data_IF_327164442683
#
_entry.id   IF_327164442683
#
_cell.length_a   1.000
_cell.length_b   1.000
_cell.length_c   1.000
_cell.angle_alpha   90.00
_cell.angle_beta   90.00
_cell.angle_gamma   90.00
#
_symmetry.space_group_name_H-M   'P 1'
#
loop_
_entity.id
_entity.type
_entity.pdbx_description
1 polymer ?
#
# COMPACT_ATOMS: atom_id res chain seq x y z
N UNK A 1 -17.87 1.94 31.13
CA UNK A 1 -17.08 2.90 31.63
C UNK A 1 -16.97 3.92 31.02
N UNK A 2 -17.79 5.24 31.58
CA UNK A 2 -17.81 6.24 31.05
C UNK A 2 -16.61 7.05 30.13
N UNK A 3 -16.66 7.26 29.28
CA UNK A 3 -15.56 8.34 28.49
C UNK A 3 -14.97 9.41 28.96
N UNK A 4 -16.20 10.12 30.36
CA UNK A 4 -15.47 11.10 30.92
C UNK A 4 -14.51 11.23 32.12
N UNK A 5 -14.43 10.06 32.32
CA UNK A 5 -12.97 9.35 33.58
C UNK A 5 -11.87 9.23 32.68
N UNK A 6 -11.37 9.32 31.26
CA UNK A 6 -9.93 9.43 30.85
C UNK A 6 -9.60 10.55 30.99
N UNK A 7 -10.43 11.42 30.84
CA UNK A 7 -9.49 13.23 30.53
C UNK A 7 -9.37 13.73 32.44
N UNK A 8 -9.73 13.42 33.29
CA UNK A 8 -10.12 13.60 34.83
C UNK A 8 -8.66 13.45 35.25
N UNK A 9 -7.46 12.30 34.36
CA UNK A 9 -6.38 11.95 34.94
C UNK A 9 -5.05 12.31 34.74
N UNK A 10 -5.01 13.09 33.86
CA UNK A 10 -4.70 13.93 32.79
C UNK A 10 -3.52 15.03 33.15
N UNK A 11 -4.45 15.66 34.31
CA UNK A 11 -4.12 17.23 34.63
C UNK A 11 -3.41 17.29 36.23
N UNK A 12 -2.49 15.96 36.83
CA UNK A 12 -1.81 16.33 37.73
C UNK A 12 -0.74 15.46 37.68
N UNK A 13 0.44 16.20 37.14
CA UNK A 13 1.87 15.93 37.46
C UNK A 13 2.78 17.18 36.88
N UNK A 14 2.66 18.25 37.07
CA UNK A 14 3.34 18.94 36.94
C UNK A 14 4.43 18.99 37.77
N UNK A 15 5.58 17.66 37.55
CA UNK A 15 6.83 18.11 38.02
C UNK A 15 7.74 18.71 37.99
N UNK A 16 8.49 19.89 38.50
CA UNK A 16 9.63 20.53 37.82
C UNK A 16 10.82 20.07 37.13
N UNK A 17 10.69 20.52 36.27
CA UNK A 17 12.35 20.11 35.22
C UNK A 17 13.21 21.14 35.26
N UNK A 18 14.15 21.06 35.97
CA UNK A 18 15.44 21.67 36.16
C UNK A 18 15.55 21.91 35.04
N UNK A 19 15.72 23.01 34.80
CA UNK A 19 16.31 23.39 33.46
C UNK A 19 18.47 23.43 33.73
N UNK A 20 18.75 22.19 33.37
CA UNK A 20 20.08 21.77 32.80
C UNK A 20 20.39 23.16 31.42
N UNK A 21 21.41 23.99 31.51
CA UNK A 21 21.39 24.36 30.38
C UNK A 21 22.68 24.25 30.26
N UNK A 22 22.05 23.76 28.86
CA UNK A 22 23.04 22.33 27.76
C UNK A 22 23.03 23.72 26.60
N UNK A 23 24.64 23.65 25.99
CA UNK A 23 24.75 24.23 25.25
C UNK A 23 24.32 23.85 23.84
N UNK A 24 22.85 24.42 23.10
CA UNK A 24 22.72 24.46 22.32
C UNK A 24 23.82 24.68 21.01
N UNK A 25 24.26 23.97 20.29
CA UNK A 25 25.29 24.20 19.22
C UNK A 25 24.15 24.61 18.28
N UNK A 26 24.43 26.22 17.55
CA UNK A 26 23.86 26.66 16.14
C UNK A 26 23.85 25.68 15.56
N UNK A 27 22.34 25.72 15.16
CA UNK A 27 21.83 24.49 13.94
C UNK A 27 22.28 25.59 12.59
N UNK A 28 23.43 25.21 11.99
CA UNK A 28 23.90 25.65 10.77
C UNK A 28 22.37 25.94 9.93
N UNK A 29 22.23 27.18 9.59
CA UNK A 29 21.05 27.25 8.94
C UNK A 29 21.92 26.49 7.21
N UNK A 30 21.22 25.42 7.24
CA UNK A 30 21.10 25.11 5.44
C UNK A 30 20.77 26.31 4.70
N UNK A 31 21.45 26.92 4.27
CA UNK A 31 21.19 27.74 2.84
C UNK A 31 20.11 27.34 2.09
N UNK A 32 19.02 28.38 2.39
CA UNK A 32 18.16 27.96 1.60
C UNK A 32 18.32 27.91 -0.33
N UNK A 33 17.90 27.11 -0.95
CA UNK A 33 18.43 27.03 -2.31
C UNK A 33 17.82 28.06 -2.76
N UNK A 34 18.94 28.75 -3.54
CA UNK A 34 18.79 29.68 -4.13
C UNK A 34 17.28 29.99 -5.17
N UNK A 35 16.56 30.99 -4.92
CA UNK A 35 15.34 31.35 -5.77
C UNK A 35 15.75 31.32 -7.04
N UNK A 36 16.68 30.73 -7.76
CA UNK A 36 16.29 30.62 -9.23
C UNK A 36 14.69 31.26 -9.51
N UNK A 37 15.37 31.91 -10.70
CA UNK A 37 14.72 32.76 -11.49
C UNK A 37 14.00 31.75 -12.14
N UNK A 38 12.60 31.55 -11.35
CA UNK A 38 11.47 30.76 -12.10
C UNK A 38 10.76 31.55 -13.44
N UNK A 39 11.36 32.12 -14.38
CA UNK A 39 11.49 32.93 -15.76
C UNK A 39 11.61 31.35 -16.92
N UNK A 40 10.74 30.77 -16.50
CA UNK A 40 10.24 29.85 -17.49
C UNK A 40 9.69 30.34 -18.11
N UNK A 41 9.29 30.26 -19.43
CA UNK A 41 8.53 31.01 -20.58
C UNK A 41 6.97 29.76 -20.51
N UNK A 42 6.23 30.66 -19.70
CA UNK A 42 4.90 29.93 -19.32
C UNK A 42 4.08 29.99 -20.80
N UNK A 43 4.41 30.26 -21.84
CA UNK A 43 3.47 30.57 -22.51
C UNK A 43 2.53 29.21 -23.79
N UNK A 44 3.77 28.20 -23.20
CA UNK A 44 3.40 26.68 -23.74
C UNK A 44 2.38 25.69 -23.33
N UNK A 45 2.49 26.02 -21.74
CA UNK A 45 1.39 25.46 -21.12
C UNK A 45 2.56 24.21 -20.12
N UNK A 46 3.83 23.97 -20.60
CA UNK A 46 4.82 23.11 -19.60
C UNK A 46 5.41 24.36 -18.74
N UNK A 47 5.67 23.86 -18.06
CA UNK A 47 6.81 24.10 -16.87
C UNK A 47 8.21 23.15 -17.22
N UNK A 48 9.29 23.57 -17.36
CA UNK A 48 11.09 23.00 -17.27
C UNK A 48 10.96 22.96 -15.56
N UNK A 49 10.95 22.19 -15.47
CA UNK A 49 11.96 21.62 -13.87
C UNK A 49 13.35 21.61 -14.46
N UNK A 50 14.43 22.32 -13.57
CA UNK A 50 15.35 22.47 -13.70
C UNK A 50 16.78 21.32 -13.85
N UNK A 51 17.30 20.86 -14.18
CA UNK A 51 18.54 19.99 -13.68
C UNK A 51 18.78 19.97 -12.40
N UNK A 52 18.93 18.61 -11.62
CA UNK A 52 19.37 18.64 -10.36
C UNK A 52 19.93 17.68 -10.29
N UNK A 53 20.98 17.41 -9.25
CA UNK A 53 21.57 16.32 -8.69
C UNK A 53 20.84 15.69 -7.30
N UNK A 54 20.89 13.93 -7.70
CA UNK A 54 19.60 13.25 -6.99
C UNK A 54 20.89 12.61 -5.90
N UNK A 55 20.77 12.92 -4.20
CA UNK A 55 21.38 12.35 -3.20
C UNK A 55 21.23 10.22 -3.63
N UNK A 56 22.27 10.14 -3.85
CA UNK A 56 22.14 8.16 -3.65
C UNK A 56 22.17 8.02 -2.32
N UNK A 57 20.79 7.05 -1.68
CA UNK A 57 20.92 6.89 -0.12
C UNK A 57 21.04 5.85 0.36
N UNK A 58 21.37 4.54 -0.62
CA UNK A 58 21.26 3.64 -0.65
C UNK A 58 21.74 2.65 -1.94
N UNK A 59 22.44 1.43 -1.40
CA UNK A 59 22.31 0.26 -2.82
C UNK A 59 22.86 -1.12 -2.30
N UNK A 60 21.64 -1.68 -3.26
CA UNK A 60 21.20 -3.17 -2.79
C UNK A 60 21.14 -4.37 -3.82
N UNK A 61 21.26 -5.47 -3.23
CA UNK A 61 20.88 -6.41 -4.71
C UNK A 61 19.87 -6.52 -5.21
N UNK A 62 18.69 -6.16 -4.46
CA UNK A 62 17.36 -6.37 -4.85
C UNK A 62 16.70 -5.55 -4.86
N UNK A 63 16.19 -5.06 -5.54
CA UNK A 63 15.04 -3.44 -4.77
C UNK A 63 13.72 -4.30 -5.43
N UNK A 64 12.62 -4.16 -4.26
CA UNK A 64 11.18 -4.70 -4.78
C UNK A 64 10.47 -3.15 -4.48
N UNK A 65 9.74 -2.33 -5.77
CA UNK A 65 9.22 -1.73 -5.86
C UNK A 65 7.31 -1.87 -5.72
N UNK A 66 7.05 -1.44 -4.59
CA UNK A 66 5.76 -1.50 -4.32
C UNK A 66 5.84 -2.48 -3.37
N UNK A 67 4.29 -2.71 -2.13
CA UNK A 67 4.45 -3.12 -0.75
C UNK A 67 3.49 -3.96 -1.15
N UNK A 68 2.69 -3.96 -2.13
CA UNK A 68 1.35 -5.31 -1.95
C UNK A 68 1.68 -6.44 -1.82
N UNK A 69 0.36 -7.54 -2.27
CA UNK A 69 0.79 -9.26 -2.05
C UNK A 69 2.34 -9.53 -2.51
N UNK A 70 2.25 -9.27 -4.36
CA UNK A 70 3.03 -9.67 -4.76
C UNK A 70 4.68 -9.23 -4.43
N UNK A 71 4.80 -7.63 -3.82
CA UNK A 71 5.89 -7.02 -3.17
C UNK A 71 6.48 -7.35 -1.86
N UNK A 72 5.61 -8.23 -0.95
CA UNK A 72 5.78 -8.55 -0.15
C UNK A 72 6.45 -10.19 -0.18
N UNK A 73 5.90 -10.74 -0.49
CA UNK A 73 6.39 -11.87 -1.16
C UNK A 73 7.68 -11.94 -2.06
N UNK A 74 8.04 -11.42 -3.12
CA UNK A 74 9.18 -10.95 -3.93
C UNK A 74 10.03 -10.57 -3.43
N UNK A 75 10.37 -9.55 -1.61
CA UNK A 75 10.85 -9.36 -0.79
C UNK A 75 11.27 -10.34 0.14
N UNK A 76 10.49 -11.06 0.41
CA UNK A 76 11.08 -11.81 1.75
C UNK A 76 11.41 -13.26 0.60
N UNK A 77 11.21 -13.59 -0.43
CA UNK A 77 11.61 -14.66 -1.25
C UNK A 77 13.18 -13.79 -1.56
N UNK A 78 13.50 -12.76 -2.10
CA UNK A 78 15.03 -12.61 -2.42
C UNK A 78 15.60 -12.57 -1.23
N UNK A 79 15.65 -12.02 -0.15
CA UNK A 79 16.14 -12.10 1.31
C UNK A 79 16.25 -13.30 2.02
N UNK A 80 15.55 -14.38 1.75
CA UNK A 80 15.41 -15.51 2.13
C UNK A 80 16.37 -16.87 1.09
N UNK A 81 17.32 -15.99 0.20
CA UNK A 81 18.41 -16.56 -0.82
C UNK A 81 19.08 -15.67 -0.35
N UNK A 82 19.17 -14.87 0.27
CA UNK A 82 20.76 -14.40 1.14
C UNK A 82 20.94 -12.76 0.44
N UNK A 83 20.01 -12.52 -0.51
CA UNK A 83 20.00 -10.99 -1.48
C UNK A 83 19.94 -9.84 -0.46
N UNK A 84 20.63 -9.34 -0.30
CA UNK A 84 20.15 -7.64 0.63
C UNK A 84 18.91 -6.83 -0.04
N UNK A 85 18.17 -7.11 0.47
CA UNK A 85 16.83 -6.90 -0.04
C UNK A 85 16.33 -5.44 0.35
N UNK A 86 15.87 -4.13 -0.37
CA UNK A 86 15.10 -3.26 0.16
C UNK A 86 13.70 -2.96 -0.52
N UNK A 87 12.71 -2.96 0.17
CA UNK A 87 11.00 -2.87 -0.22
C UNK A 87 10.69 -1.26 -0.24
N UNK A 88 10.66 -0.71 -0.75
CA UNK A 88 9.92 0.45 -0.72
C UNK A 88 8.03 0.44 -0.90
N UNK A 89 7.61 1.41 -0.39
CA UNK A 89 5.94 1.66 -0.34
C UNK A 89 5.54 3.07 -0.69
N UNK A 90 5.03 3.12 -1.46
CA UNK A 90 3.98 4.55 -1.63
C UNK A 90 2.93 5.17 0.10
N UNK A 91 2.54 4.21 0.13
CA UNK A 91 1.68 4.20 1.71
C UNK A 91 2.35 4.13 2.81
N UNK A 92 1.86 4.12 3.67
CA UNK A 92 2.17 3.67 5.80
C UNK A 92 1.88 2.12 6.01
N UNK A 93 1.74 1.59 4.70
CA UNK A 93 1.51 0.22 5.11
C UNK A 93 1.86 -0.43 3.84
N UNK A 94 1.78 -2.39 4.33
CA UNK A 94 1.79 -3.13 3.51
C UNK A 94 0.38 -3.67 3.28
N UNK A 95 0.76 -4.52 1.97
CA UNK A 95 -0.63 -5.94 1.87
C UNK A 95 -1.23 -4.94 0.26
N UNK A 96 -1.14 -3.89 -0.17
CA UNK A 96 -1.82 -2.88 -1.04
C UNK A 96 -3.22 -3.40 -0.68
N UNK A 97 -4.01 -4.07 -2.23
CA UNK A 97 -5.05 -4.13 -2.23
C UNK A 97 -5.84 -5.21 -1.32
N UNK A 98 -4.92 -5.92 -0.48
CA UNK A 98 -5.40 -6.81 1.08
C UNK A 98 -5.95 -5.67 2.13
N UNK A 99 -5.14 -4.66 2.35
CA UNK A 99 -4.95 -3.78 3.41
C UNK A 99 -5.58 -2.41 3.26
N UNK A 100 -5.40 -1.40 2.27
CA UNK A 100 -5.70 -0.15 1.55
C UNK A 100 -6.76 -0.02 0.67
N UNK A 101 -6.90 -1.20 0.18
CA UNK A 101 -7.61 -1.32 -1.10
C UNK A 101 -9.03 -2.20 -0.68
N UNK A 102 -8.72 -2.99 1.09
CA UNK A 102 -10.08 -3.76 1.21
C UNK A 102 -10.64 -4.64 0.50
N UNK A 103 -10.00 -5.16 -0.42
CA UNK A 103 -10.34 -6.43 -1.13
C UNK A 103 -9.69 -7.76 -0.30
N UNK A 104 -10.65 -7.88 0.69
CA UNK A 104 -10.16 -8.73 1.91
C UNK A 104 -9.80 -10.68 1.77
N UNK A 105 -10.88 -10.63 0.49
CA UNK A 105 -10.08 -12.09 0.39
C UNK A 105 -9.14 -12.41 -0.16
N UNK A 106 -8.54 -13.37 0.20
CA UNK A 106 -7.09 -13.74 -0.62
C UNK A 106 -7.39 -15.09 -1.28
N UNK A 107 -7.61 -14.56 -2.83
CA UNK A 107 -8.30 -15.36 -3.86
C UNK A 107 -7.15 -16.23 -4.25
N UNK A 108 -8.36 -17.55 -4.65
CA UNK A 108 -7.47 -18.47 -5.53
C UNK A 108 -6.60 -19.61 -4.86
N UNK A 109 -6.46 -19.69 -3.28
CA UNK A 109 -5.76 -20.31 -2.52
C UNK A 109 -6.44 -21.62 -2.96
N UNK A 110 -7.29 -21.91 -3.41
CA UNK A 110 -7.43 -23.18 -4.10
C UNK A 110 -8.08 -23.52 -5.06
N UNK A 111 -7.83 -24.80 -6.14
CA UNK A 111 -8.44 -24.93 -7.56
C UNK A 111 -9.30 -25.91 -7.55
N UNK A 112 -9.72 -26.37 -8.66
CA UNK A 112 -10.22 -27.42 -8.81
C UNK A 112 -9.87 -28.52 -9.96
N UNK A 113 -9.61 -29.91 -9.16
CA UNK A 113 -8.88 -30.78 -9.95
C UNK A 113 -9.64 -30.81 -11.14
N UNK A 114 -8.93 -32.37 -11.70
CA UNK A 114 -9.66 -32.61 -13.47
C UNK A 114 -11.22 -33.44 -13.20
N UNK A 115 -10.98 -33.64 -11.85
CA UNK A 115 -12.16 -34.59 -11.24
C UNK A 115 -12.90 -33.73 -10.67
N UNK A 116 -13.15 -32.40 -10.58
CA UNK A 116 -14.00 -31.41 -9.58
C UNK A 116 -13.45 -31.44 -8.48
N UNK A 117 -12.77 -31.97 -7.59
CA UNK A 117 -12.23 -32.31 -6.18
C UNK A 117 -11.33 -30.84 -6.17
N UNK A 118 -11.63 -29.97 -5.05
CA UNK A 118 -10.92 -28.93 -4.38
C UNK A 118 -9.43 -29.47 -3.88
N UNK A 119 -8.67 -28.57 -4.41
CA UNK A 119 -7.32 -28.56 -3.91
C UNK A 119 -6.51 -27.55 -3.57
N UNK A 120 -6.02 -27.39 -2.70
CA UNK A 120 -4.88 -26.16 -2.75
C UNK A 120 -3.98 -26.36 -3.23
N UNK A 121 -3.93 -24.60 -4.11
CA UNK A 121 -3.22 -23.94 -5.01
C UNK A 121 -2.00 -22.97 -4.78
N UNK A 122 -1.77 -23.03 -3.72
CA UNK A 122 -1.12 -21.57 -3.20
C UNK A 122 -0.45 -22.07 -2.11
N UNK A 123 1.11 -21.84 -2.18
CA UNK A 123 1.69 -22.71 -1.27
C UNK A 123 2.65 -21.63 -0.91
N UNK A 124 3.67 -21.69 0.00
CA UNK A 124 5.04 -20.91 0.89
C UNK A 124 4.64 -19.64 1.11
N UNK A 125 5.25 -18.63 1.08
CA UNK A 125 5.07 -17.54 1.15
C UNK A 125 3.63 -16.98 1.45
N UNK A 126 2.60 -17.23 0.53
CA UNK A 126 1.00 -17.23 0.33
C UNK A 126 0.22 -17.93 1.66
N UNK A 127 0.90 -18.98 1.45
CA UNK A 127 0.42 -20.05 2.66
C UNK A 127 0.46 -19.28 3.68
N UNK A 128 1.87 -19.22 4.39
CA UNK A 128 2.57 -18.68 5.27
C UNK A 128 1.95 -17.58 5.94
N UNK A 129 1.43 -16.60 5.56
CA UNK A 129 0.71 -15.38 5.43
C UNK A 129 -0.64 -15.67 6.20
N UNK A 130 -1.38 -16.55 4.92
CA UNK A 130 -2.84 -16.86 5.55
C UNK A 130 -2.73 -17.54 6.87
N UNK A 131 -1.60 -18.81 6.85
CA UNK A 131 -1.78 -19.57 8.39
C UNK A 131 -1.21 -18.80 9.41
N UNK A 132 -0.60 -17.44 9.48
CA UNK A 132 -0.27 -16.55 10.18
C UNK A 132 -1.69 -15.60 10.76
N UNK A 133 -2.28 -15.59 9.52
CA UNK A 133 -3.50 -14.60 9.75
C UNK A 133 -4.48 -15.33 10.69
N UNK A 134 -5.06 -16.96 10.20
CA UNK A 134 -5.48 -18.05 10.77
C UNK A 134 -5.44 -18.24 12.17
N UNK A 135 -4.30 -18.44 12.77
CA UNK A 135 -3.57 -18.67 13.60
C UNK A 135 -3.90 -16.90 15.01
N UNK A 136 -3.89 -15.92 14.65
CA UNK A 136 -4.09 -15.20 15.14
C UNK A 136 -5.69 -15.08 15.76
N UNK A 137 -6.64 -15.76 14.47
CA UNK A 137 -7.94 -15.75 14.31
C UNK A 137 -8.57 -14.49 13.57
N UNK A 138 -7.87 -14.25 12.54
CA UNK A 138 -7.87 -13.14 12.29
C UNK A 138 -8.25 -13.36 10.44
N UNK A 139 -8.47 -14.59 10.26
CA UNK A 139 -8.97 -14.75 8.95
C UNK A 139 -10.58 -15.99 9.43
N UNK A 140 -11.12 -15.92 8.61
CA UNK A 140 -12.64 -16.53 8.37
C UNK A 140 -12.55 -17.72 6.79
N UNK A 141 -13.29 -18.87 7.12
CA UNK A 141 -13.08 -19.49 5.65
C UNK A 141 -11.87 -20.31 5.23
N UNK A 142 -12.00 -21.35 5.14
CA UNK A 142 -10.34 -22.39 4.35
C UNK A 142 -10.44 -22.40 3.18
N UNK A 143 -11.29 -21.61 2.66
CA UNK A 143 -11.09 -21.57 1.03
C UNK A 143 -11.11 -20.52 0.89
N UNK A 144 -10.09 -19.56 0.23
CA UNK A 144 -10.22 -17.85 -0.13
C UNK A 144 -10.46 -17.27 1.08
N UNK A 145 -9.08 -17.32 2.34
CA UNK A 145 -9.80 -16.67 3.45
C UNK A 145 -9.93 -15.30 3.40
N UNK A 146 -11.29 -14.60 4.01
CA UNK A 146 -11.21 -13.52 4.40
C UNK A 146 -10.80 -12.36 5.67
N UNK A 147 -9.96 -11.91 5.84
CA UNK A 147 -8.92 -11.45 6.52
C UNK A 147 -9.18 -10.08 7.15
N UNK A 148 -8.40 -9.56 8.33
CA UNK A 148 -8.80 -8.67 8.80
C UNK A 148 -7.42 -7.58 8.08
N UNK A 149 -8.01 -6.60 7.77
CA UNK A 149 -7.08 -5.42 7.04
C UNK A 149 -5.88 -4.80 7.95
N UNK A 150 -6.08 -4.91 9.46
CA UNK A 150 -5.21 -4.39 10.73
C UNK A 150 -4.24 -5.22 11.01
N UNK A 151 -4.82 -6.67 11.03
CA UNK A 151 -4.56 -7.64 11.09
C UNK A 151 -3.03 -8.06 10.17
N UNK A 152 -3.82 -8.02 9.08
CA UNK A 152 -3.08 -8.25 7.62
C UNK A 152 -1.79 -7.53 7.89
N UNK A 153 -1.52 -5.83 7.76
CA UNK A 153 -0.83 -5.01 8.31
C UNK A 153 0.20 -5.19 9.31
N UNK A 154 0.40 -5.92 10.00
CA UNK A 154 0.64 -6.13 10.76
C UNK A 154 1.59 -7.72 10.71
N UNK A 155 0.83 -8.02 10.20
CA UNK A 155 1.20 -10.20 9.85
C UNK A 155 2.84 -9.75 8.70
N UNK A 156 2.25 -9.00 7.69
CA UNK A 156 3.08 -8.46 6.45
C UNK A 156 4.65 -7.45 7.25
N UNK A 157 4.42 -7.02 7.73
CA UNK A 157 5.68 -6.18 8.76
C UNK A 157 6.13 -7.05 9.30
N UNK A 158 5.64 -7.85 10.19
CA UNK A 158 6.17 -9.07 10.86
C UNK A 158 7.48 -9.65 10.05
N UNK A 159 6.77 -10.38 9.08
CA UNK A 159 7.16 -11.12 8.06
C UNK A 159 8.84 -10.28 7.03
N UNK A 160 8.42 -9.37 6.65
CA UNK A 160 9.32 -8.08 6.18
C UNK A 160 10.70 -8.60 7.45
N UNK A 161 10.23 -7.85 8.76
CA UNK A 161 11.36 -7.66 9.80
C UNK A 161 11.91 -9.12 9.92
N UNK A 162 10.95 -10.23 9.93
CA UNK A 162 11.50 -11.67 10.13
C UNK A 162 13.07 -11.79 9.24
N UNK A 163 12.70 -11.46 8.05
CA UNK A 163 13.66 -11.65 6.68
C UNK A 163 14.65 -10.81 6.90
N UNK A 164 14.83 -9.94 7.46
CA UNK A 164 15.62 -8.95 7.63
C UNK A 164 15.75 -7.71 6.62
N UNK A 165 14.60 -7.64 5.88
CA UNK A 165 14.15 -6.64 4.87
C UNK A 165 14.30 -5.11 4.45
N UNK A 166 15.36 -4.69 4.76
CA UNK A 166 15.35 -3.09 4.65
C UNK A 166 14.20 -2.30 4.21
N UNK A 167 13.03 -1.31 5.15
CA UNK A 167 11.58 -1.31 4.56
C UNK A 167 11.16 0.34 4.43
N UNK A 168 11.26 1.39 3.36
CA UNK A 168 11.46 2.84 3.18
C UNK A 168 9.61 2.99 3.08
N UNK A 169 8.75 3.32 3.64
CA UNK A 169 7.11 4.07 3.36
C UNK A 169 7.51 5.07 3.00
N UNK A 170 6.22 5.36 3.15
CA UNK A 170 6.15 7.30 1.87
C UNK A 170 6.99 7.22 0.70
N UNK A 171 7.60 6.48 -0.01
CA UNK A 171 8.16 6.74 -1.38
C UNK A 171 7.97 5.98 -2.58
N UNK A 172 7.80 6.92 -3.62
CA UNK A 172 7.18 6.75 -4.34
C UNK A 172 7.92 6.88 -5.36
N UNK A 173 7.80 5.94 -6.33
CA UNK A 173 9.12 5.53 -7.58
C UNK A 173 8.48 6.66 -8.42
N UNK A 174 9.70 7.46 -8.62
CA UNK A 174 9.09 8.95 -9.26
C UNK A 174 10.17 8.88 -10.93
N UNK A 175 10.66 8.29 -11.07
CA UNK A 175 11.80 7.62 -12.37
C UNK A 175 12.98 6.67 -12.40
N UNK A 176 13.13 6.49 -13.40
CA UNK A 176 14.62 5.16 -13.20
C UNK A 176 15.33 5.83 -14.13
N UNK A 177 17.00 5.81 -13.64
CA UNK A 177 18.20 6.31 -14.25
C UNK A 177 18.29 4.90 -15.34
N UNK A 178 18.48 4.55 -16.29
CA UNK A 178 18.78 3.29 -17.21
C UNK A 178 19.83 3.87 -18.27
N UNK A 179 20.97 2.75 -18.44
CA UNK A 179 22.07 2.60 -19.51
C UNK A 179 21.73 1.34 -19.79
N UNK A 180 22.56 1.18 -21.10
CA UNK A 180 22.75 -0.49 -21.76
C UNK A 180 21.95 -1.11 -21.44
N UNK A 181 20.38 -1.13 -21.61
CA UNK A 181 19.30 -1.98 -20.94
C UNK A 181 19.10 -2.39 -19.61
N UNK A 182 19.71 -1.21 -18.84
CA UNK A 182 19.91 -1.92 -17.22
C UNK A 182 19.47 -0.68 -16.26
N UNK A 183 18.53 -0.62 -15.60
CA UNK A 183 18.28 -0.10 -14.46
C UNK A 183 19.37 0.59 -13.38
N UNK A 184 20.18 1.51 -13.69
CA UNK A 184 20.99 1.77 -12.84
C UNK A 184 21.00 2.13 -11.29
N UNK A 185 19.66 3.14 -11.34
CA UNK A 185 18.70 3.46 -10.15
C UNK A 185 17.44 3.76 -10.47
N UNK A 186 16.83 3.66 -9.02
CA UNK A 186 15.35 4.11 -9.16
C UNK A 186 14.98 5.49 -7.95
N UNK A 187 14.63 6.41 -8.62
CA UNK A 187 14.41 7.66 -8.08
C UNK A 187 12.75 7.72 -7.26
N UNK A 188 13.08 8.13 -5.89
CA UNK A 188 12.12 7.98 -5.07
C UNK A 188 11.78 9.39 -5.17
N UNK A 189 10.59 9.87 -4.65
CA UNK A 189 10.01 10.93 -4.33
C UNK A 189 9.56 10.85 -2.70
N UNK A 190 10.20 11.55 -1.57
CA UNK A 190 9.92 11.21 -0.35
C UNK A 190 9.45 12.62 0.28
N UNK A 191 9.42 12.06 1.44
CA UNK A 191 9.27 14.00 2.43
C UNK A 191 10.79 14.89 2.40
N UNK A 192 11.82 13.99 2.35
CA UNK A 192 12.97 14.58 2.45
C UNK A 192 13.11 15.25 0.94
N UNK A 193 12.36 15.03 0.15
CA UNK A 193 13.27 14.89 -1.36
C UNK A 193 13.19 13.95 -2.19
N UNK A 194 13.36 14.13 -3.34
CA UNK A 194 14.13 13.44 -4.47
C UNK A 194 15.45 12.18 -4.06
N UNK A 195 15.45 11.08 -3.87
CA UNK A 195 16.65 10.07 -3.46
C UNK A 195 16.75 8.94 -4.25
N UNK A 196 17.75 8.29 -4.81
CA UNK A 196 18.03 7.41 -5.54
C UNK A 196 18.24 6.30 -4.51
N UNK A 197 18.18 5.40 -5.16
CA UNK A 197 18.63 3.76 -5.09
C UNK A 197 19.00 2.66 -6.16
N UNK A 198 20.41 2.57 -5.86
CA UNK A 198 21.72 1.82 -6.67
C UNK A 198 21.21 0.34 -6.54
N UNK A 199 20.15 -0.34 -7.60
CA UNK A 199 19.86 -2.07 -7.22
C UNK A 199 20.90 -2.46 -8.25
N UNK A 200 20.70 -3.96 -8.04
CA UNK A 200 21.69 -4.95 -8.74
C UNK A 200 20.46 -5.15 -9.23
N UNK A 201 19.20 -5.57 -9.33
CA UNK A 201 17.84 -6.22 -9.63
C UNK A 201 16.59 -5.54 -9.25
N UNK A 202 15.97 -4.97 -9.92
CA UNK A 202 14.73 -4.22 -9.87
C UNK A 202 13.29 -5.10 -9.82
N UNK A 203 12.58 -5.59 -9.11
CA UNK A 203 11.13 -6.32 -8.88
C UNK A 203 10.58 -5.21 -9.17
N UNK A 204 9.72 -5.05 -10.47
CA UNK A 204 8.05 -4.35 -10.35
C UNK A 204 7.05 -5.02 -9.77
N UNK A 205 6.32 -4.48 -8.61
CA UNK A 205 5.15 -4.87 -7.70
C UNK A 205 4.14 -3.42 -7.29
N UNK A 206 4.49 -2.66 -8.49
CA UNK A 206 3.87 -1.47 -7.94
C UNK A 206 2.19 -1.61 -8.46
N UNK A 207 1.81 -2.89 -9.13
CA UNK A 207 0.46 -2.87 -9.39
C UNK A 207 0.19 -2.88 -11.03
N UNK A 208 0.74 -1.26 -11.13
CA UNK A 208 0.19 -0.93 -12.07
C UNK A 208 1.19 -0.93 -13.48
N UNK A 209 2.64 -1.70 -13.20
CA UNK A 209 3.83 -1.59 -14.08
C UNK A 209 4.55 0.11 -13.87
N UNK A 210 4.59 0.57 -12.83
CA UNK A 210 5.36 1.88 -12.56
C UNK A 210 6.67 1.71 -13.76
N UNK A 211 7.55 0.70 -12.66
CA UNK A 211 8.35 0.56 -13.78
C UNK A 211 9.04 0.17 -14.66
N UNK A 212 8.34 -0.61 -15.52
CA UNK A 212 7.67 -0.91 -16.71
C UNK A 212 8.01 0.35 -17.48
N UNK A 213 6.70 1.19 -17.36
CA UNK A 213 6.79 2.22 -17.73
C UNK A 213 7.76 3.19 -18.10
N UNK A 214 8.35 3.56 -16.53
CA UNK A 214 9.69 4.66 -16.50
C UNK A 214 10.40 3.82 -17.37
N UNK A 215 11.03 3.10 -17.55
CA UNK A 215 12.19 2.30 -17.91
C UNK A 215 11.44 1.85 -19.50
N UNK A 216 10.67 2.08 -19.80
CA UNK A 216 10.39 2.67 -21.60
C UNK A 216 9.93 1.66 -21.98
N UNK A 217 10.32 0.23 -21.32
CA UNK A 217 9.64 -0.82 -21.76
C UNK A 217 7.96 -0.89 -22.58
N UNK A 218 8.14 -2.07 -23.30
CA UNK A 218 6.49 -1.86 -24.31
C UNK A 218 5.31 -2.52 -23.35
N UNK A 219 4.10 -2.02 -23.57
CA UNK A 219 3.33 -2.88 -22.62
C UNK A 219 1.77 -2.29 -23.61
N UNK A 220 0.83 -3.18 -23.10
CA UNK A 220 -0.46 -2.47 -23.45
C UNK A 220 -1.47 -2.12 -22.32
N UNK A 221 -1.98 -0.90 -22.72
CA UNK A 221 -2.93 -0.47 -21.94
C UNK A 221 -4.62 -1.04 -22.21
N UNK A 222 -4.78 -1.15 -20.92
CA UNK A 222 -6.43 -1.73 -21.45
C UNK A 222 -7.47 -0.93 -19.95
N UNK A 223 -8.66 -0.87 -20.09
CA UNK A 223 -9.61 -0.27 -19.57
C UNK A 223 -10.12 -0.93 -18.46
N UNK A 224 -10.10 -0.87 -17.18
CA UNK A 224 -10.89 -1.73 -16.21
C UNK A 224 -11.96 -1.33 -15.34
N UNK A 225 -12.59 -1.70 -14.98
CA UNK A 225 -13.92 -1.73 -14.47
C UNK A 225 -13.82 -1.17 -12.82
N UNK A 226 -13.94 0.15 -12.62
CA UNK A 226 -13.39 0.71 -11.52
C UNK A 226 -14.38 0.80 -9.97
N UNK A 227 -13.93 0.00 -9.17
CA UNK A 227 -14.62 -0.11 -8.00
C UNK A 227 -14.28 -0.03 -6.67
N UNK A 228 -15.22 0.45 -5.60
CA UNK A 228 -14.99 0.42 -4.26
C UNK A 228 -14.90 0.21 -3.48
N UNK A 229 -14.51 -1.15 -2.85
CA UNK A 229 -14.41 -1.92 -1.76
C UNK A 229 -14.33 -1.25 -0.17
N UNK A 230 -15.69 -1.45 0.64
CA UNK A 230 -15.65 -1.10 1.71
C UNK A 230 -16.30 -2.10 2.70
N UNK A 231 -16.19 -1.44 3.91
CA UNK A 231 -17.06 -2.20 5.13
C UNK A 231 -17.95 -2.20 5.65
N UNK A 232 -19.05 -2.51 6.27
CA UNK A 232 -19.93 -2.51 6.46
C UNK A 232 -20.07 -2.88 7.93
N UNK A 233 -20.39 -2.20 8.92
CA UNK A 233 -20.46 -2.47 10.42
C UNK A 233 -22.14 -2.75 10.64
N UNK A 234 -22.71 -3.38 11.71
CA UNK A 234 -23.51 -3.56 12.48
C UNK A 234 -24.81 -4.24 11.76
N UNK A 235 -23.99 -5.10 10.50
CA UNK A 235 -24.87 -6.04 10.13
C UNK A 235 -25.91 -7.49 10.88
N UNK A 236 -25.72 -7.23 11.54
CA UNK A 236 -26.58 -8.01 12.85
C UNK A 236 -27.70 -7.25 13.46
N UNK A 237 -28.05 -6.13 13.04
CA UNK A 237 -29.26 -5.32 13.56
C UNK A 237 -29.79 -4.96 11.74
N UNK A 238 -29.17 -5.90 10.43
CA UNK A 238 -30.01 -5.70 9.59
C UNK A 238 -31.24 -6.40 9.75
N UNK A 239 -32.16 -6.72 9.31
CA UNK A 239 -33.76 -7.04 8.94
C UNK A 239 -34.02 -7.45 7.51
N UNK A 240 -33.77 -8.86 7.92
CA UNK A 240 -33.66 -9.61 6.40
C UNK A 240 -35.20 -9.72 6.03
N UNK A 241 -36.38 -9.11 6.46
CA UNK A 241 -37.47 -9.61 6.31
C UNK A 241 -37.98 -7.86 5.83
N UNK A 242 -37.18 -6.95 5.67
CA UNK A 242 -37.12 -5.80 5.60
C UNK A 242 -37.37 -5.42 3.98
N UNK A 243 -38.84 -4.91 3.05
CA UNK A 243 -38.33 -5.06 1.89
C UNK A 243 -37.40 -4.17 1.24
N UNK A 244 -36.89 -4.65 -0.03
CA UNK A 244 -35.78 -4.46 -0.97
C UNK A 244 -34.04 -4.82 0.08
N UNK A 245 -34.44 -5.61 0.86
CA UNK A 245 -33.30 -6.36 1.57
C UNK A 245 -32.28 -7.31 0.31
N UNK A 246 -31.40 -7.38 0.12
CA UNK A 246 -30.69 -8.06 -0.69
C UNK A 246 -29.43 -8.27 0.15
N UNK A 247 -28.97 -9.85 0.03
CA UNK A 247 -27.74 -10.26 0.94
C UNK A 247 -26.80 -9.77 0.22
N UNK A 248 -26.60 -9.47 -1.21
CA UNK A 248 -25.63 -9.33 -1.46
C UNK A 248 -24.78 -7.60 -1.72
N UNK A 249 -25.89 -7.12 -0.99
CA UNK A 249 -25.58 -5.33 -0.46
C UNK A 249 -24.93 -5.45 1.17
N UNK A 250 -25.08 -6.26 1.46
CA UNK A 250 -24.51 -6.34 3.03
C UNK A 250 -23.37 -7.20 2.78
N UNK A 251 -22.62 -7.73 1.93
CA UNK A 251 -21.51 -8.41 1.58
C UNK A 251 -21.13 -9.66 2.42
N UNK A 252 -19.89 -9.81 2.15
CA UNK A 252 -19.18 -11.10 3.01
C UNK A 252 -19.07 -10.69 4.25
N UNK A 253 -19.21 -11.92 4.85
CA UNK A 253 -18.39 -12.11 6.85
C UNK A 253 -16.55 -11.85 6.43
N UNK A 254 -16.29 -11.00 8.06
CA UNK A 254 -14.93 -11.02 8.44
C UNK A 254 -14.65 -11.29 9.32
N UNK A 255 -13.78 -11.24 10.10
CA UNK A 255 -12.85 -12.16 11.38
C UNK A 255 -13.64 -11.24 12.37
N UNK A 256 -14.03 -10.23 12.19
CA UNK A 256 -14.72 -8.83 12.96
C UNK A 256 -15.98 -9.27 13.28
N UNK A 257 -16.75 -9.54 14.42
CA UNK A 257 -17.99 -9.64 14.52
C UNK A 257 -18.68 -8.44 14.25
N UNK A 258 -19.95 -8.61 13.12
CA UNK A 258 -21.00 -7.85 12.46
C UNK A 258 -20.58 -6.62 12.24
N UNK A 259 -19.55 -7.31 11.08
CA UNK A 259 -18.64 -6.31 10.58
C UNK A 259 -18.43 -7.02 8.91
N UNK A 260 -19.05 -6.79 7.81
CA UNK A 260 -18.49 -7.49 6.62
C UNK A 260 -17.86 -6.33 5.42
N UNK A 261 -17.19 -7.31 4.33
CA UNK A 261 -16.88 -6.61 3.34
C UNK A 261 -17.83 -6.67 2.25
N UNK A 262 -17.60 -5.42 1.46
CA UNK A 262 -18.77 -5.76 0.14
C UNK A 262 -18.08 -4.85 -0.89
N UNK A 263 -17.92 -5.90 -1.81
CA UNK A 263 -17.35 -5.40 -3.10
C UNK A 263 -18.40 -4.65 -3.70
N UNK A 264 -18.50 -2.96 -4.05
CA UNK A 264 -19.07 -2.58 -4.67
C UNK A 264 -17.92 -2.70 -6.46
N UNK A 265 -18.88 -3.37 -7.39
CA UNK A 265 -18.69 -2.98 -8.62
C UNK A 265 -18.90 -1.64 -9.49
N UNK A 266 -18.41 -1.09 -10.16
CA UNK A 266 -19.15 -0.17 -10.69
C UNK A 266 -19.48 0.43 -11.49
N UNK A 267 -19.13 -0.54 -13.14
CA UNK A 267 -20.13 -1.19 -13.99
C UNK A 267 -19.43 0.10 -15.09
N UNK A 268 -18.85 1.13 -14.89
CA UNK A 268 -17.97 1.65 -16.16
C UNK A 268 -16.51 0.81 -16.21
N UNK A 269 -15.77 0.60 -17.24
CA UNK A 269 -14.62 0.56 -17.81
C UNK A 269 -13.77 2.46 -17.95
N UNK A 270 -13.09 2.69 -17.10
CA UNK A 270 -12.06 3.78 -17.48
C UNK A 270 -10.75 3.41 -17.95
N UNK A 271 -10.15 4.38 -18.59
CA UNK A 271 -8.55 4.18 -17.93
C UNK A 271 -8.10 4.89 -16.92
N UNK A 272 -7.36 4.00 -16.30
CA UNK A 272 -6.37 3.86 -14.99
C UNK A 272 -5.60 5.37 -15.15
N UNK A 273 -5.06 5.59 -16.06
CA UNK A 273 -4.34 6.77 -16.36
C UNK A 273 -4.99 8.11 -16.09
N UNK A 274 -5.73 8.30 -16.43
CA UNK A 274 -6.69 9.66 -16.56
C UNK A 274 -6.84 9.69 -14.53
N UNK A 275 -6.23 10.21 -14.08
CA UNK A 275 -5.87 10.48 -12.51
C UNK A 275 -7.21 11.59 -12.08
N UNK A 276 -7.92 12.90 -13.16
CA UNK A 276 -8.90 13.81 -12.57
C UNK A 276 -10.08 12.73 -12.77
N UNK A 277 -10.32 12.05 -13.60
CA UNK A 277 -11.40 11.03 -13.75
C UNK A 277 -11.92 9.97 -12.59
N UNK A 278 -10.60 9.04 -12.60
CA UNK A 278 -10.10 8.59 -10.94
C UNK A 278 -10.71 8.81 -10.00
N UNK A 279 -9.87 10.63 -9.99
CA UNK A 279 -10.68 11.43 -8.88
C UNK A 279 -12.12 11.17 -8.50
N UNK A 280 -12.53 11.70 -9.62
CA UNK A 280 -14.27 11.84 -9.77
C UNK A 280 -14.99 10.80 -9.00
N UNK A 281 -14.35 9.74 -9.57
CA UNK A 281 -15.21 8.36 -9.44
C UNK A 281 -14.98 8.16 -8.12
N UNK A 282 -13.45 8.18 -7.50
CA UNK A 282 -13.69 7.90 -6.11
C UNK A 282 -14.00 8.69 -5.17
N UNK A 283 -15.09 10.27 -5.65
CA UNK A 283 -15.95 10.95 -4.77
C UNK A 283 -17.26 10.22 -4.94
N UNK A 284 -17.62 9.93 -6.39
CA UNK A 284 -18.84 9.70 -6.19
C UNK A 284 -19.15 8.34 -5.53
N UNK A 285 -18.72 7.42 -6.19
CA UNK A 285 -18.53 5.93 -5.65
C UNK A 285 -18.90 5.74 -3.65
N UNK A 286 -18.06 6.51 -3.04
CA UNK A 286 -17.95 7.11 -1.69
C UNK A 286 -19.37 8.24 -1.34
N UNK A 287 -19.81 8.59 -2.15
CA UNK A 287 -21.09 9.20 -1.93
C UNK A 287 -22.18 7.92 -2.11
N UNK A 288 -22.36 7.46 -3.27
CA UNK A 288 -22.99 6.47 -3.92
C UNK A 288 -23.32 5.26 -2.47
N UNK A 289 -22.14 5.04 -1.88
CA UNK A 289 -22.08 3.70 -0.73
C UNK A 289 -22.67 4.06 0.41
N UNK A 290 -22.25 5.97 0.96
CA UNK A 290 -23.11 5.95 2.00
C UNK A 290 -24.44 6.42 1.73
N UNK A 291 -24.82 6.90 1.11
CA UNK A 291 -26.58 7.16 0.60
C UNK A 291 -27.24 5.65 0.59
N UNK A 292 -26.59 4.62 0.37
CA UNK A 292 -27.08 3.08 -0.15
C UNK A 292 -27.27 2.58 1.27
#
# INVERSE_FOLDING_TARGET
MKRRNFLNRLSLSAGAVLLSSGCRQPIDKKETPDKGDLAGNTNSGFIVEPSREIPVVDKTDVLVVGGGPGGVAAAIAASRTGARTILVERYNHLGGLWTGGLVLPLLSTHGLSRKNEQIKAIYGIGDEIAERLKNLGMAVNEVNPVVDPEAAKYVLEMMVKEAGITMYYHSWAANVISSDDTIKAVILETKSGRVAIEPKVVIDCTGDGDIFHLAGEDYDVMQFEIGLVHRLGNVDRVDPSRPGYNKINIGGETPIPSVNWVNMTGGEYEDALDFKRLSELQQEHRIEIWDN
#
